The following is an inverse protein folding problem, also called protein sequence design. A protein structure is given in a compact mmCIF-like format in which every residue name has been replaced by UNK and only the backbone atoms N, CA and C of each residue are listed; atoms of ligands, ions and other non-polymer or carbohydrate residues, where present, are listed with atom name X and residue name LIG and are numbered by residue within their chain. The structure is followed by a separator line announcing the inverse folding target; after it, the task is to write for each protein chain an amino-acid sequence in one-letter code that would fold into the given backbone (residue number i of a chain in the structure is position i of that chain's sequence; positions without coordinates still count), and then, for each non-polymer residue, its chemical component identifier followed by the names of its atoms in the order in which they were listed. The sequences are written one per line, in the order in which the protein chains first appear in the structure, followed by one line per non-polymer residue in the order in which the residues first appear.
data_IF_478168141178
#
_entry.id   IF_478168141178
#
_cell.length_a   1.000
_cell.length_b   1.000
_cell.length_c   1.000
_cell.angle_alpha   90.00
_cell.angle_beta   90.00
_cell.angle_gamma   90.00
#
_symmetry.space_group_name_H-M   'P 1'
#
loop_
_entity.id
_entity.type
_entity.pdbx_description
1 polymer ?
#
# COMPACT_ATOMS: atom_id res chain seq x y z
N UNK A 1 1.80 -10.57 15.04
CA UNK A 1 1.40 -9.94 16.24
C UNK A 1 0.52 -8.70 15.83
N UNK A 2 -0.60 -8.24 16.06
CA UNK A 2 -1.24 -7.36 15.38
C UNK A 2 -0.41 -5.56 16.05
N UNK A 3 0.13 -6.03 17.93
CA UNK A 3 0.32 -4.68 18.43
C UNK A 3 1.42 -4.11 18.14
N UNK A 4 2.83 -4.86 17.78
CA UNK A 4 4.00 -4.06 16.81
C UNK A 4 3.67 -3.55 15.42
N UNK A 5 2.67 -4.38 14.43
CA UNK A 5 2.47 -4.08 13.18
C UNK A 5 1.44 -2.73 13.45
N UNK A 6 0.65 -2.71 14.37
CA UNK A 6 -0.14 -1.17 14.21
C UNK A 6 0.90 0.01 15.25
N UNK A 7 1.34 -0.23 16.05
CA UNK A 7 2.39 0.74 16.76
C UNK A 7 3.43 1.43 15.68
N UNK A 8 3.82 0.25 14.80
CA UNK A 8 5.15 0.87 14.48
C UNK A 8 4.62 1.24 12.61
N UNK A 9 3.51 0.13 12.08
CA UNK A 9 3.57 0.27 10.76
C UNK A 9 2.28 1.30 10.58
N UNK A 10 0.78 0.30 11.00
CA UNK A 10 -0.24 0.61 10.76
C UNK A 10 -0.99 2.25 11.08
N UNK A 11 -0.82 2.74 12.50
CA UNK A 11 -0.80 3.68 12.82
C UNK A 11 -0.60 5.13 12.56
N UNK A 12 1.05 4.79 12.39
CA UNK A 12 1.52 5.50 11.37
C UNK A 12 1.38 6.02 10.26
N UNK A 13 0.65 5.17 9.75
CA UNK A 13 -0.14 5.34 8.17
C UNK A 13 -1.31 5.61 8.02
N UNK A 14 -1.92 5.81 8.72
CA UNK A 14 -3.33 6.40 9.16
C UNK A 14 -3.58 7.70 10.25
N UNK A 15 -2.23 7.83 10.76
CA UNK A 15 -2.01 9.37 10.83
C UNK A 15 -1.47 10.38 9.78
N UNK A 16 -0.81 9.82 8.70
CA UNK A 16 -0.35 10.59 7.98
C UNK A 16 -1.68 10.46 6.75
N UNK A 17 -2.59 9.58 6.63
CA UNK A 17 -3.15 9.79 5.12
C UNK A 17 -4.40 10.57 5.87
N UNK A 18 -4.79 10.69 7.36
CA UNK A 18 -5.72 12.22 7.85
C UNK A 18 -4.82 13.46 7.22
N UNK A 19 -3.63 13.49 7.50
CA UNK A 19 -2.61 14.52 6.97
C UNK A 19 -2.73 14.70 5.91
N UNK A 20 -2.95 14.22 4.57
CA UNK A 20 -2.83 14.01 3.28
C UNK A 20 -4.35 13.87 2.39
N UNK A 21 -5.07 13.21 3.25
CA UNK A 21 -6.53 13.59 2.80
C UNK A 21 -6.36 13.10 1.52
N UNK A 22 -6.91 13.61 0.45
CA UNK A 22 -7.43 12.96 -1.12
C UNK A 22 -6.26 13.49 -2.01
N UNK A 23 -4.57 13.91 -1.73
CA UNK A 23 -3.83 13.94 -1.95
C UNK A 23 -2.92 12.49 -2.15
N UNK A 24 -3.43 11.50 -1.58
CA UNK A 24 -2.47 10.34 -1.46
C UNK A 24 -3.27 8.94 -2.07
N UNK A 25 -2.22 8.41 -2.31
CA UNK A 25 -2.51 6.59 -2.43
C UNK A 25 -2.17 5.70 -1.99
N UNK A 26 -2.64 5.12 -1.82
CA UNK A 26 -2.37 3.69 -1.02
C UNK A 26 -1.91 2.60 -1.19
N UNK A 27 -1.58 1.65 -0.93
CA UNK A 27 -1.67 -0.40 -1.68
C UNK A 27 -1.35 -0.76 0.26
N UNK A 28 -2.24 -1.75 -0.06
CA UNK A 28 -1.70 -3.21 0.90
C UNK A 28 -1.21 -4.11 -0.26
N UNK A 29 -0.15 -4.11 0.55
CA UNK A 29 1.04 -5.23 -0.06
C UNK A 29 0.26 -7.09 0.31
N UNK A 30 -0.18 -7.50 -0.47
CA UNK A 30 -1.14 -8.71 -0.40
C UNK A 30 -0.82 -10.22 -0.69
N UNK A 31 0.79 -10.04 -0.96
CA UNK A 31 1.26 -11.69 -1.41
C UNK A 31 1.98 -12.38 -0.28
N UNK A 32 1.29 -13.33 0.10
CA UNK A 32 1.47 -14.09 1.33
C UNK A 32 2.70 -14.86 1.69
N UNK A 33 3.39 -14.45 2.71
CA UNK A 33 2.35 -14.28 4.02
C UNK A 33 2.51 -12.98 3.91
N UNK A 34 3.02 -12.24 3.63
CA UNK A 34 2.76 -10.64 3.59
C UNK A 34 4.02 -10.25 4.93
N UNK A 35 5.00 -10.94 5.07
CA UNK A 35 5.85 -10.26 6.13
C UNK A 35 6.78 -8.84 5.58
N UNK A 36 7.36 -8.30 7.34
CA UNK A 36 7.58 -6.82 7.07
C UNK A 36 8.67 -7.01 6.55
N UNK A 37 9.19 -6.09 4.96
CA UNK A 37 10.61 -6.04 4.07
C UNK A 37 10.15 -7.04 2.80
N UNK A 38 9.45 -8.09 3.06
CA UNK A 38 9.27 -8.76 1.67
C UNK A 38 8.84 -7.74 0.58
N UNK A 39 8.44 -7.15 0.36
CA UNK A 39 7.47 -5.87 -0.50
C UNK A 39 8.81 -5.57 -1.41
N UNK A 40 9.93 -5.14 -0.66
CA UNK A 40 11.71 -4.57 -1.09
C UNK A 40 11.75 -5.65 -2.34
N UNK A 41 11.77 -6.96 -2.70
CA UNK A 41 12.15 -7.63 -3.74
C UNK A 41 11.21 -7.56 -4.46
N UNK A 42 10.05 -6.95 -4.34
CA UNK A 42 9.10 -6.60 -5.67
C UNK A 42 9.56 -5.19 -6.18
N UNK A 43 9.71 -4.27 -5.12
CA UNK A 43 9.93 -3.02 -5.19
C UNK A 43 11.29 -2.69 -6.21
N UNK A 44 12.59 -3.40 -6.10
CA UNK A 44 13.55 -2.86 -6.15
C UNK A 44 14.18 -4.65 -7.46
N UNK A 45 13.12 -4.90 -7.53
CA UNK A 45 13.36 -6.43 -8.53
C UNK A 45 14.50 -7.58 -8.08
N UNK A 46 14.24 -8.18 -7.90
CA UNK A 46 15.26 -9.70 -7.66
C UNK A 46 14.90 -11.00 -8.62
N UNK A 47 16.00 -11.56 -8.54
CA UNK A 47 15.50 -12.69 -9.77
C UNK A 47 14.28 -13.77 -8.98
N UNK A 48 14.09 -13.97 -7.91
CA UNK A 48 13.49 -14.59 -6.90
C UNK A 48 11.65 -14.22 -7.18
N UNK A 49 12.15 -12.58 -7.74
CA UNK A 49 10.34 -12.23 -8.01
C UNK A 49 10.43 -11.81 -9.48
N UNK A 50 11.20 -11.67 -10.10
CA UNK A 50 11.65 -11.78 -11.57
C UNK A 50 10.33 -12.13 -12.14
N UNK A 51 9.58 -11.21 -13.63
CA UNK A 51 8.28 -11.51 -13.93
C UNK A 51 7.42 -11.38 -13.12
N UNK A 52 7.22 -11.83 -11.81
CA UNK A 52 5.79 -11.89 -10.97
C UNK A 52 4.84 -10.62 -11.42
N UNK A 53 3.69 -10.63 -11.81
CA UNK A 53 3.05 -9.59 -11.89
C UNK A 53 2.50 -8.18 -11.08
N UNK A 54 2.82 -8.97 -9.63
CA UNK A 54 3.00 -8.24 -8.55
C UNK A 54 4.16 -7.73 -8.71
N UNK A 55 5.61 -8.02 -8.64
CA UNK A 55 6.71 -7.09 -9.24
C UNK A 55 5.75 -5.90 -10.09
N UNK A 56 6.00 -6.10 -11.21
CA UNK A 56 4.73 -5.80 -12.68
C UNK A 56 4.12 -3.98 -12.07
N UNK A 57 3.59 -4.87 -11.23
CA UNK A 57 1.96 -3.80 -11.20
C UNK A 57 2.96 -3.17 -9.84
N UNK A 58 3.92 -3.10 -9.07
CA UNK A 58 4.34 -2.34 -7.93
C UNK A 58 5.36 -1.41 -8.62
N UNK A 59 6.41 -2.24 -9.74
CA UNK A 59 7.07 -1.46 -9.85
C UNK A 59 6.38 0.00 -11.06
N UNK A 60 4.97 -0.27 -11.96
CA UNK A 60 4.54 0.30 -12.34
C UNK A 60 4.08 1.55 -12.12
N UNK A 61 3.52 1.08 -10.99
CA UNK A 61 2.98 2.19 -10.06
C UNK A 61 3.41 3.23 -9.43
N UNK A 62 5.33 2.92 -8.84
CA UNK A 62 5.64 3.38 -8.75
C UNK A 62 6.54 4.46 -9.49
N UNK A 63 6.91 3.86 -10.32
CA UNK A 63 7.42 4.40 -11.78
C UNK A 63 6.79 5.62 -12.42
N UNK A 64 5.59 5.44 -12.19
CA UNK A 64 4.49 6.25 -13.26
C UNK A 64 4.49 7.47 -12.17
N UNK A 65 4.67 7.08 -10.66
CA UNK A 65 4.49 7.92 -9.54
C UNK A 65 5.35 8.98 -9.73
N UNK A 66 6.77 8.65 -10.30
CA UNK A 66 7.59 9.15 -9.98
C UNK A 66 8.15 10.40 -10.74
N UNK A 67 7.23 9.70 -12.27
CA UNK A 67 7.46 10.45 -13.64
C UNK A 67 6.54 11.61 -13.91
N UNK A 68 5.26 11.64 -13.11
CA UNK A 68 4.08 12.44 -13.71
C UNK A 68 3.22 12.31 -12.29
N UNK A 69 3.78 12.20 -11.24
CA UNK A 69 3.29 12.40 -10.03
C UNK A 69 1.30 11.58 -9.58
N UNK A 70 1.32 10.91 -11.14
CA UNK A 70 0.24 10.07 -10.48
C UNK A 70 0.68 8.45 -10.94
N UNK A 71 0.26 7.11 -10.00
CA UNK A 71 0.34 6.12 -10.53
C UNK A 71 -0.38 5.49 -11.26
N UNK A 72 -0.23 4.38 -11.90
CA UNK A 72 -1.13 3.48 -13.14
C UNK A 72 -0.76 2.27 -12.74
N UNK A 73 -1.73 1.80 -13.57
CA UNK A 73 -1.57 0.28 -13.24
C UNK A 73 -1.93 -0.14 -15.03
N UNK A 74 -1.41 -1.40 -15.25
CA UNK A 74 -1.37 -2.16 -16.67
C UNK A 74 -2.57 -2.17 -17.04
N UNK A 75 -2.68 -1.89 -18.33
CA UNK A 75 -3.32 -1.20 -19.19
C UNK A 75 -4.14 0.25 -19.16
N UNK A 76 -3.25 1.04 -18.45
CA UNK A 76 -3.32 2.72 -18.13
C UNK A 76 -4.95 2.44 -17.35
N UNK A 77 -5.10 1.25 -16.95
CA UNK A 77 -6.16 1.83 -15.45
C UNK A 77 -5.27 2.84 -14.10
N UNK A 78 -6.44 3.69 -13.88
CA UNK A 78 -5.86 4.19 -12.84
C UNK A 78 -5.96 3.77 -11.32
N UNK A 79 -5.05 4.05 -10.60
CA UNK A 79 -4.68 4.24 -9.62
C UNK A 79 -5.30 4.58 -8.45
N UNK A 80 -6.67 4.12 -7.70
CA UNK A 80 -7.45 4.68 -6.81
C UNK A 80 -6.58 6.07 -5.72
N UNK A 81 -7.37 6.97 -5.71
CA UNK A 81 -6.89 7.89 -4.60
C UNK A 81 -7.39 7.38 -3.44
N UNK A 82 -6.16 7.45 -2.26
CA UNK A 82 -6.89 7.03 -1.25
C UNK A 82 -8.41 7.79 -0.43
N UNK A 83 -7.93 8.87 -0.05
CA UNK A 83 -8.92 9.91 0.28
C UNK A 83 -9.76 9.57 1.46
N UNK A 84 -10.66 10.11 1.43
CA UNK A 84 -12.48 9.55 2.47
C UNK A 84 -12.63 7.81 2.12
N UNK A 85 -12.79 7.68 0.96
CA UNK A 85 -13.49 6.33 0.69
C UNK A 85 -12.31 5.55 1.38
N UNK A 86 -11.20 5.44 1.40
CA UNK A 86 -9.97 4.75 2.38
C UNK A 86 -9.77 3.39 1.71
N UNK A 87 -10.26 3.64 0.69
CA UNK A 87 -9.74 2.54 -0.49
C UNK A 87 -8.00 2.12 -0.62
N UNK A 88 -7.88 0.91 -0.50
CA UNK A 88 -6.22 0.93 -1.05
C UNK A 88 -6.26 -0.28 -2.21
N UNK A 89 -5.19 0.19 -2.97
CA UNK A 89 -5.18 -0.76 -4.00
C UNK A 89 -4.37 -1.90 -3.69
N UNK A 90 -4.77 -3.41 -3.98
CA UNK A 90 -4.97 -4.77 -3.63
C UNK A 90 -3.29 -5.48 -4.63
N UNK A 91 -1.92 -5.27 -4.01
CA UNK A 91 -1.16 -6.18 -4.32
C UNK A 91 -1.21 -7.51 -4.41
N UNK A 92 -1.15 -8.29 -5.03
CA UNK A 92 -1.45 -9.80 -5.14
C UNK A 92 -0.49 -10.36 -5.68
N UNK A 93 -0.40 -11.98 -5.58
CA UNK A 93 0.79 -12.86 -6.29
C UNK A 93 0.31 -12.25 -7.98
N UNK A 94 -1.08 -12.33 -8.06
CA UNK A 94 -1.98 -12.08 -9.57
C UNK A 94 -1.72 -10.85 -10.02
N UNK A 95 -1.20 -9.47 -9.07
CA UNK A 95 -1.13 -8.41 -9.98
C UNK A 95 -1.85 -7.78 -8.40
N UNK A 96 -2.16 -6.42 -9.59
CA UNK A 96 -3.00 -5.59 -9.02
C UNK A 96 -4.54 -6.14 -9.14
N UNK A 97 -5.23 -6.08 -7.79
CA UNK A 97 -6.51 -6.58 -7.92
C UNK A 97 -7.13 -5.11 -7.22
N UNK A 98 -8.70 -5.71 -7.16
CA UNK A 98 -9.45 -4.43 -6.91
C UNK A 98 -9.22 -4.01 -5.82
N UNK A 99 -9.75 -3.01 -5.21
CA UNK A 99 -9.18 -2.22 -4.26
C UNK A 99 -10.22 -2.68 -2.97
N UNK A 100 -9.68 -2.76 -1.98
CA UNK A 100 -9.85 -2.84 -0.41
C UNK A 100 -9.83 -1.92 0.45
N UNK A 101 -11.07 -1.99 0.71
CA UNK A 101 -11.55 -1.09 1.95
C UNK A 101 -10.01 -0.69 3.29
N UNK A 102 -9.81 -0.15 3.55
CA UNK A 102 -9.08 -0.41 4.90
C UNK A 102 -9.61 -0.69 5.70
N UNK A 103 -8.99 -1.76 6.42
CA UNK A 103 -9.72 -2.41 7.62
C UNK A 103 -8.83 -2.20 9.10
N UNK A 104 -7.96 -1.34 9.10
CA UNK A 104 -7.53 -0.56 10.39
C UNK A 104 -8.56 -0.34 11.30
N UNK A 105 -8.34 -0.25 12.68
CA UNK A 105 -8.44 0.02 13.73
C UNK A 105 -8.72 1.07 14.76
N UNK A 106 -9.68 2.49 13.78
CA UNK A 106 -9.22 3.72 14.23
C UNK A 106 -9.31 4.07 15.72
N UNK A 107 -10.00 3.06 16.60
CA UNK A 107 -10.28 3.41 17.76
C UNK A 107 -8.52 3.13 18.34
N UNK A 108 -8.24 2.32 17.84
CA UNK A 108 -6.80 1.96 18.22
C UNK A 108 -6.00 2.32 17.91
N UNK A 109 -5.60 3.01 16.69
CA UNK A 109 -4.98 3.73 16.28
C UNK A 109 -4.64 5.42 16.82
N UNK A 110 -6.28 5.95 16.76
CA UNK A 110 -6.34 7.10 17.98
C UNK A 110 -5.35 6.72 19.35
N UNK A 111 -5.86 5.83 20.15
CA UNK A 111 -4.88 5.70 21.10
C UNK A 111 -3.75 6.03 21.52
N UNK A 112 -2.87 4.91 19.95
CA UNK A 112 -1.35 5.17 19.64
C UNK A 112 -0.88 6.32 19.59
N UNK A 113 -1.75 7.40 18.56
CA UNK A 113 -1.11 8.15 18.65
C UNK A 113 -1.37 9.25 19.67
N UNK A 114 -1.94 9.18 20.84
CA UNK A 114 -2.08 9.71 22.06
C UNK A 114 -1.02 9.39 22.91
N UNK A 115 -0.39 8.33 23.28
CA UNK A 115 0.85 8.03 23.89
C UNK A 115 2.28 7.84 23.10
N UNK A 116 2.05 8.18 21.92
CA UNK A 116 3.00 8.40 20.90
C UNK A 116 4.30 9.68 21.59
#
# INVERSE_FOLDING_TARGET
MRVWGESAIDCAFNAISQATKDKSYAYKFGVSPGFHIQDLSYTFGTPATAMRPSQKSLQLAIASFVLKGVPVLEGGKEFPIFGDEGLLLNITAAGAMSSVPNSLNQTRCKWWTLIA
#
